data_IF_084046717829
#
_entry.id   IF_084046717829
#
_cell.length_a   1.000
_cell.length_b   1.000
_cell.length_c   1.000
_cell.angle_alpha   90.00
_cell.angle_beta   90.00
_cell.angle_gamma   90.00
#
_symmetry.space_group_name_H-M   'P 1'
#
loop_
_entity.id
_entity.type
_entity.pdbx_description
1 polymer ?
#
# COMPACT_ATOMS: atom_id res chain seq x y z
N UNK A 1 -13.69 5.42 -31.16
CA UNK A 1 -13.77 6.71 -29.77
C UNK A 1 -13.61 6.51 -28.14
N UNK A 2 -12.76 6.74 -27.89
CA UNK A 2 -12.35 6.72 -26.20
C UNK A 2 -13.60 7.03 -25.51
N UNK A 3 -14.32 6.56 -24.94
CA UNK A 3 -15.44 6.88 -23.60
C UNK A 3 -14.32 7.84 -22.50
N UNK A 4 -15.26 8.73 -22.33
CA UNK A 4 -14.57 9.83 -21.14
C UNK A 4 -14.41 9.02 -19.82
N UNK A 5 -15.41 8.01 -19.53
CA UNK A 5 -15.73 7.06 -18.34
C UNK A 5 -14.24 5.97 -18.41
N UNK A 6 -13.34 5.93 -19.59
CA UNK A 6 -12.60 4.92 -19.71
C UNK A 6 -11.47 5.66 -19.06
N UNK A 7 -11.17 6.92 -19.62
CA UNK A 7 -10.28 7.85 -19.20
C UNK A 7 -10.38 8.31 -17.58
N UNK A 8 -11.50 8.81 -17.43
CA UNK A 8 -12.11 8.92 -15.57
C UNK A 8 -11.07 7.15 -14.91
N UNK A 9 -11.55 6.31 -14.96
CA UNK A 9 -10.74 5.19 -14.64
C UNK A 9 -9.68 4.77 -14.21
N UNK A 10 -9.11 5.08 -15.25
CA UNK A 10 -7.63 5.13 -15.90
C UNK A 10 -6.52 5.82 -15.11
N UNK A 11 -7.29 7.00 -15.20
CA UNK A 11 -6.83 8.38 -14.05
C UNK A 11 -6.76 8.00 -12.58
N UNK A 12 -7.88 7.05 -12.13
CA UNK A 12 -8.28 7.03 -11.12
C UNK A 12 -7.31 6.04 -10.52
N UNK A 13 -7.31 5.06 -11.25
CA UNK A 13 -6.62 3.62 -11.48
C UNK A 13 -4.85 4.07 -11.09
N UNK A 14 -4.83 5.09 -11.81
CA UNK A 14 -3.00 5.58 -12.00
C UNK A 14 -3.00 6.27 -10.40
N UNK A 15 -3.71 7.32 -10.26
CA UNK A 15 -3.52 8.20 -8.82
C UNK A 15 -3.77 7.06 -7.92
N UNK A 16 -4.32 6.35 -7.01
CA UNK A 16 -4.34 5.43 -6.48
C UNK A 16 -3.65 4.61 -6.14
N UNK A 17 -2.78 3.77 -7.79
CA UNK A 17 -1.59 2.82 -7.38
C UNK A 17 -0.65 3.70 -7.00
N UNK A 18 -0.17 5.41 -7.44
CA UNK A 18 0.63 5.86 -7.09
C UNK A 18 0.21 6.38 -5.22
N UNK A 19 -0.50 6.90 -4.90
CA UNK A 19 -0.96 6.87 -3.79
C UNK A 19 -0.41 5.90 -2.68
N UNK A 20 -0.91 4.03 -3.08
CA UNK A 20 -0.38 2.84 -2.19
C UNK A 20 1.00 2.89 -2.51
N UNK A 21 2.24 3.06 -3.54
CA UNK A 21 3.33 2.87 -3.55
C UNK A 21 4.02 4.17 -2.59
N UNK A 22 3.63 4.91 -3.05
CA UNK A 22 4.03 6.19 -2.19
C UNK A 22 3.99 5.80 -0.89
N UNK A 23 2.46 5.18 -0.08
CA UNK A 23 2.46 4.83 1.50
C UNK A 23 3.65 3.63 1.85
N UNK A 24 3.77 2.82 0.72
CA UNK A 24 5.04 1.90 1.05
C UNK A 24 6.32 2.26 1.38
N UNK A 25 6.83 3.18 -0.01
CA UNK A 25 7.76 4.03 0.25
C UNK A 25 8.36 4.60 1.76
N UNK A 26 7.23 5.01 2.03
CA UNK A 26 7.31 5.71 3.17
C UNK A 26 6.95 4.84 4.71
N UNK A 27 6.16 3.73 4.63
CA UNK A 27 6.26 2.82 5.48
C UNK A 27 7.61 2.00 5.32
N UNK A 28 8.53 1.47 4.38
CA UNK A 28 10.08 1.08 4.37
C UNK A 28 10.61 2.23 4.65
N UNK A 29 10.39 3.31 4.74
CA UNK A 29 11.59 4.30 5.27
C UNK A 29 11.61 5.16 6.47
N UNK A 30 10.30 5.06 7.04
CA UNK A 30 9.96 5.31 8.36
C UNK A 30 10.07 4.64 9.53
N UNK A 31 9.70 3.10 9.08
CA UNK A 31 10.07 1.96 9.96
C UNK A 31 11.01 1.54 10.53
N UNK A 32 11.95 2.36 9.74
CA UNK A 32 13.70 1.59 9.90
C UNK A 32 14.26 3.18 11.08
N UNK A 33 13.90 4.11 9.98
CA UNK A 33 14.82 5.37 10.71
C UNK A 33 13.76 5.74 12.18
N UNK A 34 12.64 5.50 12.14
CA UNK A 34 12.00 5.41 13.34
C UNK A 34 12.49 4.69 14.75
N UNK A 35 12.68 3.18 14.27
CA UNK A 35 13.06 2.32 15.21
C UNK A 35 14.43 2.68 14.97
N UNK A 36 15.17 2.79 14.73
CA UNK A 36 16.47 3.09 14.81
C UNK A 36 16.91 4.15 15.82
N UNK A 37 16.06 5.42 16.23
CA UNK A 37 15.98 6.41 17.26
C UNK A 37 15.88 6.47 18.33
N UNK A 38 15.05 5.01 18.19
CA UNK A 38 14.40 4.69 19.53
C UNK A 38 14.89 3.75 19.81
N UNK A 39 16.05 3.04 19.37
CA UNK A 39 16.89 1.96 19.91
C UNK A 39 17.49 2.33 21.10
N UNK A 40 17.54 1.27 21.96
CA UNK A 40 18.33 1.48 23.22
C UNK A 40 19.74 1.57 22.96
N UNK A 41 20.84 2.26 23.46
CA UNK A 41 21.97 2.32 23.35
C UNK A 41 23.34 1.29 23.43
N UNK A 42 22.39 0.27 24.32
CA UNK A 42 23.38 -1.44 24.26
C UNK A 42 22.80 -2.19 23.60
N UNK A 43 21.75 -1.77 22.27
CA UNK A 43 21.55 -2.62 21.27
C UNK A 43 22.63 -2.49 20.32
N UNK A 44 23.02 -3.45 19.22
CA UNK A 44 23.72 -3.22 17.75
C UNK A 44 22.71 -3.20 16.66
N UNK A 45 23.32 -2.42 15.48
CA UNK A 45 22.59 -1.64 15.10
C UNK A 45 22.25 -3.33 14.00
N UNK A 46 23.09 -4.13 14.44
CA UNK A 46 22.84 -5.56 13.48
C UNK A 46 21.51 -6.41 13.63
N UNK A 47 21.21 -6.14 15.30
CA UNK A 47 20.40 -6.75 15.93
C UNK A 47 19.29 -6.11 15.53
N UNK A 48 18.89 -4.48 15.22
CA UNK A 48 17.50 -3.79 15.05
C UNK A 48 17.59 -3.92 13.63
N UNK A 49 18.84 -4.24 12.64
CA UNK A 49 18.10 -4.28 10.85
C UNK A 49 17.35 -6.38 11.02
N UNK A 50 18.15 -7.00 11.83
CA UNK A 50 17.17 -7.92 11.58
C UNK A 50 15.91 -7.85 12.51
N UNK A 51 15.59 -7.49 13.94
CA UNK A 51 14.12 -7.50 14.08
C UNK A 51 13.35 -6.52 12.89
N UNK A 52 13.97 -5.29 12.31
CA UNK A 52 13.20 -4.54 11.52
C UNK A 52 12.86 -5.52 9.96
N UNK A 53 13.97 -5.86 9.74
CA UNK A 53 13.96 -6.82 8.44
C UNK A 53 12.83 -8.10 8.82
N UNK A 54 12.82 -8.62 9.65
CA UNK A 54 11.52 -9.48 10.55
C UNK A 54 9.90 -8.81 10.52
N UNK A 55 10.64 -7.68 10.88
CA UNK A 55 8.88 -7.00 10.89
C UNK A 55 8.34 -6.73 9.21
N UNK A 56 9.49 -6.13 8.25
CA UNK A 56 9.13 -6.24 6.95
C UNK A 56 9.14 -7.38 6.18
N UNK A 57 8.98 -8.51 6.91
CA UNK A 57 9.01 -10.04 6.33
C UNK A 57 7.30 -9.80 5.48
N UNK A 58 7.88 -10.95 4.13
CA UNK A 58 7.27 -9.92 2.97
C UNK A 58 5.57 -10.40 3.60
N UNK A 59 5.76 -11.36 4.27
CA UNK A 59 4.71 -12.36 4.51
C UNK A 59 3.54 -10.81 5.78
N UNK A 60 4.10 -10.23 6.20
CA UNK A 60 2.96 -8.78 7.01
C UNK A 60 2.63 -8.07 6.19
N UNK A 61 4.00 -7.87 5.49
CA UNK A 61 3.50 -6.74 3.87
C UNK A 61 2.54 -7.24 3.14
N UNK A 62 2.85 -8.31 2.50
CA UNK A 62 1.92 -9.79 1.65
C UNK A 62 0.02 -9.47 2.01
N UNK A 63 0.39 -9.46 3.38
CA UNK A 63 -1.35 -9.50 4.64
C UNK A 63 -1.68 -8.21 4.40
N UNK A 64 -1.14 -7.42 4.40
CA UNK A 64 -1.68 -5.86 4.45
C UNK A 64 -2.03 -5.61 2.93
N UNK A 65 -1.11 -5.83 2.25
CA UNK A 65 -0.85 -5.82 0.76
C UNK A 65 -2.24 -6.71 0.11
N UNK A 66 -3.10 -7.28 0.66
CA UNK A 66 -4.11 -8.91 0.18
C UNK A 66 -5.33 -8.18 0.67
N UNK A 67 -5.36 -7.57 2.07
CA UNK A 67 -6.05 -6.70 2.74
C UNK A 67 -6.66 -5.10 1.89
N UNK A 68 -5.84 -4.67 1.71
CA UNK A 68 -5.51 -3.25 1.03
C UNK A 68 -6.18 -3.52 -1.19
N UNK A 69 -5.74 -4.74 -1.34
CA UNK A 69 -6.19 -5.04 -2.39
C UNK A 69 -7.33 -5.94 -2.58
N UNK A 70 -8.20 -6.71 -1.42
CA UNK A 70 -9.34 -7.21 -1.13
C UNK A 70 -10.52 -5.94 -1.06
N UNK A 71 -10.22 -4.90 -0.46
CA UNK A 71 -10.82 -3.54 -0.21
C UNK A 71 -11.18 -2.72 -1.71
N UNK A 72 -9.81 -2.45 -2.49
CA UNK A 72 -9.54 -2.29 -3.81
C UNK A 72 -10.72 -2.46 -4.76
N UNK A 73 -11.07 -3.92 -4.77
CA UNK A 73 -11.39 -5.27 -5.72
C UNK A 73 -13.02 -4.61 -5.10
N UNK A 74 -13.49 -4.79 -3.94
CA UNK A 74 -14.36 -4.01 -3.49
C UNK A 74 -15.57 -3.39 -3.93
N UNK A 75 -14.54 -1.98 -4.17
CA UNK A 75 -14.54 -0.39 -4.59
C UNK A 75 -14.86 -0.39 -5.78
N UNK A 76 -13.51 -1.07 -6.42
CA UNK A 76 -13.84 -1.03 -7.82
C UNK A 76 -15.22 -1.94 -8.72
N UNK A 77 -15.97 -2.58 -7.90
CA UNK A 77 -17.05 -3.99 -8.72
C UNK A 77 -18.00 -2.94 -8.36
N UNK A 78 -17.79 -2.22 -6.97
CA UNK A 78 -18.87 -1.38 -6.59
C UNK A 78 -19.44 -0.06 -7.54
N UNK A 79 -18.38 0.50 -8.31
CA UNK A 79 -18.42 1.48 -9.14
C UNK A 79 -18.94 1.00 -10.84
N UNK A 80 -18.35 -0.43 -10.91
CA UNK A 80 -19.02 -0.90 -11.89
C UNK A 80 -20.25 -1.38 -12.23
N UNK A 81 -20.81 -2.13 -10.93
CA UNK A 81 -22.12 -2.14 -10.98
C UNK A 81 -22.58 -1.07 -11.00
N UNK A 82 -22.57 -0.19 -10.41
CA UNK A 82 -23.78 1.22 -10.18
C UNK A 82 -23.61 1.82 -11.61
N UNK A 83 -22.29 1.25 -12.98
CA UNK A 83 -22.60 1.94 -14.40
C UNK A 83 -23.34 0.68 -14.53
N UNK A 84 -24.34 -0.18 -14.48
CA UNK A 84 -25.09 -1.23 -15.45
C UNK A 84 -26.43 -1.11 -14.98
N UNK A 85 -26.30 0.01 -13.63
CA UNK A 85 -27.74 0.13 -12.86
C UNK A 85 -28.67 1.20 -13.55
N UNK A 86 -27.83 2.57 -13.89
CA UNK A 86 -28.28 3.49 -14.81
C UNK A 86 -28.60 3.91 -16.10
N UNK A 87 -28.68 2.39 -16.89
CA UNK A 87 -28.82 2.15 -18.19
C UNK A 87 -29.99 2.12 -18.27
#
# INVERSE_FOLDING_TARGET
>A
MIKVSDVIKAIFLSSLTTLVILNTLVLAYLVPVVGYHLMPENQTATEFWRVTGLIMEANTLVIIWSGIGYLFMRLFMRIFKNEGRDK
#
